data_IF_509616815213
#
_entry.id   IF_509616815213
#
_cell.length_a   1.000
_cell.length_b   1.000
_cell.length_c   1.000
_cell.angle_alpha   90.00
_cell.angle_beta   90.00
_cell.angle_gamma   90.00
#
_symmetry.space_group_name_H-M   'P 1'
#
loop_
_entity.id
_entity.type
_entity.pdbx_description
1 polymer ?
#
# COMPACT_ATOMS: atom_id res chain seq x y z
N UNK A 1 -17.36 41.14 -47.73
CA UNK A 1 -18.00 41.01 -46.42
C UNK A 1 -17.86 39.89 -45.59
N UNK A 2 -17.05 39.50 -44.66
CA UNK A 2 -17.17 38.52 -43.96
C UNK A 2 -17.67 38.63 -42.65
N UNK A 3 -18.53 38.28 -42.11
CA UNK A 3 -19.21 38.25 -40.56
C UNK A 3 -18.56 37.36 -39.72
N UNK A 4 -17.90 38.21 -38.80
CA UNK A 4 -17.18 37.44 -37.77
C UNK A 4 -18.50 37.11 -36.60
N UNK A 5 -18.41 35.63 -36.52
CA UNK A 5 -18.92 34.81 -35.25
C UNK A 5 -18.04 34.75 -34.80
N UNK A 6 -17.61 35.07 -33.54
CA UNK A 6 -17.26 34.44 -32.59
C UNK A 6 -17.77 33.34 -31.50
N UNK A 7 -17.07 32.24 -31.51
CA UNK A 7 -17.30 31.02 -30.60
C UNK A 7 -16.57 30.98 -29.77
N UNK A 8 -16.68 31.43 -28.35
CA UNK A 8 -16.36 31.07 -27.84
C UNK A 8 -16.40 29.36 -27.36
N UNK A 9 -15.53 28.56 -26.99
CA UNK A 9 -14.93 27.26 -27.01
C UNK A 9 -14.75 27.48 -25.50
N UNK A 10 -15.22 27.39 -24.35
CA UNK A 10 -14.94 26.85 -23.17
C UNK A 10 -15.12 25.12 -23.46
N UNK A 11 -13.83 24.65 -23.26
CA UNK A 11 -14.10 23.05 -23.13
C UNK A 11 -13.16 22.81 -22.06
N UNK A 12 -14.09 22.14 -21.20
CA UNK A 12 -13.59 21.23 -19.53
C UNK A 12 -12.11 21.09 -18.98
N UNK A 13 -11.83 21.53 -18.76
CA UNK A 13 -11.17 20.89 -17.48
C UNK A 13 -11.81 19.70 -17.36
N UNK A 14 -11.05 18.52 -18.13
CA UNK A 14 -11.47 16.78 -17.50
C UNK A 14 -10.56 16.83 -16.12
N UNK A 15 -11.11 17.05 -14.90
CA UNK A 15 -10.69 17.07 -13.93
C UNK A 15 -10.89 15.18 -14.06
N UNK A 16 -9.59 14.45 -14.26
CA UNK A 16 -9.85 13.33 -13.89
C UNK A 16 -9.75 12.67 -11.99
N UNK A 17 -10.97 12.65 -12.27
CA UNK A 17 -11.28 12.19 -10.50
C UNK A 17 -10.65 10.99 -10.28
N UNK A 18 -9.65 10.89 -10.62
CA UNK A 18 -8.85 9.55 -10.43
C UNK A 18 -9.39 9.05 -8.80
N UNK A 19 -10.15 8.32 -8.66
CA UNK A 19 -10.33 8.06 -7.11
C UNK A 19 -9.12 7.97 -6.09
N UNK A 20 -8.77 9.28 -5.26
CA UNK A 20 -7.77 9.36 -4.10
C UNK A 20 -8.55 9.03 -3.18
N UNK A 21 -8.65 7.47 -3.07
CA UNK A 21 -8.95 7.07 -1.93
C UNK A 21 -7.65 7.44 -0.53
N UNK A 22 -7.56 8.34 -0.50
CA UNK A 22 -6.78 8.95 0.85
C UNK A 22 -7.88 9.91 1.85
N UNK A 23 -8.34 8.44 2.17
CA UNK A 23 -9.55 9.28 3.47
C UNK A 23 -8.43 9.91 4.09
N UNK A 24 -8.46 11.37 4.08
CA UNK A 24 -8.00 12.21 5.15
C UNK A 24 -8.83 11.89 6.35
N UNK A 25 -7.90 10.92 7.04
CA UNK A 25 -8.52 10.55 8.47
C UNK A 25 -8.16 12.10 9.28
N UNK A 26 -8.81 13.27 9.29
CA UNK A 26 -8.35 14.12 10.19
C UNK A 26 -9.90 13.70 11.44
N UNK A 27 -9.74 13.61 12.53
CA UNK A 27 -10.93 13.29 13.32
C UNK A 27 -11.77 12.87 13.40
N UNK A 28 -10.84 11.42 13.46
CA UNK A 28 -11.68 9.59 14.06
C UNK A 28 -10.58 9.44 15.04
N UNK A 29 -10.99 9.22 16.19
CA UNK A 29 -10.37 8.52 17.55
C UNK A 29 -9.41 7.33 17.21
N UNK A 30 -8.44 7.47 18.02
CA UNK A 30 -7.00 6.09 17.44
C UNK A 30 -7.64 5.04 17.06
N UNK A 31 -7.35 4.71 16.20
CA UNK A 31 -7.50 3.32 15.56
C UNK A 31 -6.74 2.27 16.73
N UNK A 32 -7.34 1.11 17.19
CA UNK A 32 -6.51 0.14 17.75
C UNK A 32 -5.43 -0.30 17.61
N UNK A 33 -4.80 -0.61 18.47
CA UNK A 33 -3.69 -1.55 17.91
C UNK A 33 -3.61 -2.92 17.84
N UNK A 34 -2.83 -3.64 16.43
CA UNK A 34 -3.46 -5.15 16.16
C UNK A 34 -2.34 -5.58 15.86
N UNK A 35 -2.14 -6.71 15.76
CA UNK A 35 -1.43 -7.82 15.59
C UNK A 35 -1.59 -8.82 14.22
N UNK A 36 -1.15 -8.52 13.12
CA UNK A 36 -1.30 -8.88 11.69
C UNK A 36 0.05 -10.09 11.84
N UNK A 37 -0.53 -11.37 11.84
CA UNK A 37 0.17 -12.41 11.26
C UNK A 37 0.28 -13.11 9.68
N UNK A 38 1.26 -12.94 9.03
CA UNK A 38 1.11 -14.00 7.78
C UNK A 38 0.70 -12.68 6.76
N UNK A 39 1.01 -11.80 6.94
CA UNK A 39 0.72 -9.95 6.20
C UNK A 39 1.47 -10.93 4.45
N UNK A 40 0.72 -10.50 3.29
CA UNK A 40 1.42 -10.39 2.85
C UNK A 40 1.71 -9.13 1.91
N UNK A 41 3.08 -8.77 1.85
CA UNK A 41 3.91 -7.63 0.98
C UNK A 41 4.46 -8.30 -0.22
N UNK A 42 3.98 -7.62 -1.38
CA UNK A 42 4.45 -7.38 -2.62
C UNK A 42 5.11 -6.62 -3.06
N UNK A 43 6.27 -6.95 -3.90
CA UNK A 43 6.70 -6.26 -4.54
C UNK A 43 6.72 -6.37 -5.87
N UNK A 44 6.06 -5.10 -6.78
CA UNK A 44 5.95 -5.97 -8.53
C UNK A 44 6.98 -4.72 -8.82
N UNK A 45 6.76 -5.20 -10.40
CA UNK A 45 7.43 -4.46 -11.13
C UNK A 45 7.31 -5.05 -12.43
N UNK A 46 7.13 -4.02 -13.67
CA UNK A 46 6.91 -4.66 -14.88
C UNK A 46 8.35 -4.81 -15.64
N UNK A 47 9.17 -5.12 -14.86
CA UNK A 47 10.41 -5.22 -15.54
C UNK A 47 10.74 -6.75 -14.74
N UNK A 48 12.21 -7.48 -15.46
CA UNK A 48 12.38 -8.93 -14.57
C UNK A 48 13.31 -8.22 -13.85
N UNK A 49 13.36 -8.43 -12.29
CA UNK A 49 13.34 -7.90 -10.97
C UNK A 49 14.06 -8.84 -10.25
N UNK A 50 15.79 -8.65 -10.01
CA UNK A 50 16.02 -9.98 -8.67
C UNK A 50 15.54 -10.04 -7.61
N UNK A 51 15.92 -10.90 -6.92
CA UNK A 51 14.71 -11.24 -5.67
C UNK A 51 15.74 -10.06 -4.73
N UNK A 52 17.04 -9.64 -4.73
CA UNK A 52 17.74 -8.91 -3.97
C UNK A 52 16.46 -7.66 -3.72
N UNK A 53 16.62 -6.86 -4.99
CA UNK A 53 16.02 -5.87 -5.28
C UNK A 53 14.73 -5.71 -4.73
N UNK A 54 14.02 -6.60 -5.36
CA UNK A 54 12.01 -7.42 -4.77
C UNK A 54 12.00 -7.10 -2.90
N UNK A 55 13.14 -8.08 -2.49
CA UNK A 55 13.00 -7.48 -1.22
C UNK A 55 13.67 -6.68 -0.90
N UNK A 56 14.03 -5.67 -1.14
CA UNK A 56 14.45 -4.25 -0.52
C UNK A 56 12.82 -3.16 -0.81
N UNK A 57 12.41 -3.45 -1.74
CA UNK A 57 11.08 -2.92 -1.58
C UNK A 57 9.89 -3.17 -0.79
N UNK A 58 10.03 -4.70 -0.37
CA UNK A 58 9.17 -5.45 0.60
C UNK A 58 9.32 -4.84 1.95
N UNK A 59 10.61 -4.74 2.46
CA UNK A 59 11.41 -4.39 3.23
C UNK A 59 10.55 -2.37 3.58
N UNK A 60 11.08 -1.89 2.51
CA UNK A 60 10.39 -0.30 2.61
C UNK A 60 8.98 -0.23 2.34
N UNK A 61 8.64 -1.00 1.91
CA UNK A 61 6.94 -1.18 2.24
C UNK A 61 6.53 -1.52 3.42
N UNK A 62 7.01 -2.61 4.46
CA UNK A 62 6.69 -2.73 5.97
C UNK A 62 7.01 -1.76 6.37
N UNK A 63 8.38 -1.07 6.15
CA UNK A 63 8.57 0.22 6.97
C UNK A 63 7.56 1.42 6.78
N UNK A 64 7.38 1.86 5.70
CA UNK A 64 6.47 2.73 5.14
C UNK A 64 4.60 2.14 6.03
N UNK A 65 4.34 0.68 5.96
CA UNK A 65 3.43 0.50 6.50
C UNK A 65 2.91 0.91 8.25
N UNK A 66 4.44 0.56 8.63
CA UNK A 66 4.53 1.56 10.37
C UNK A 66 4.39 2.76 10.27
N UNK A 67 5.04 3.55 9.23
CA UNK A 67 4.60 5.06 9.22
C UNK A 67 2.64 5.46 9.12
N UNK A 68 2.08 4.36 8.20
CA UNK A 68 0.78 5.06 7.48
C UNK A 68 0.18 4.63 8.79
N UNK A 69 0.35 4.00 9.49
CA UNK A 69 -0.42 3.44 10.69
C UNK A 69 -0.19 4.32 12.28
N UNK A 70 -1.12 5.26 12.13
CA UNK A 70 -1.31 6.42 13.42
C UNK A 70 -0.09 6.45 14.58
N UNK A 71 0.84 7.03 14.59
CA UNK A 71 1.74 7.05 15.55
C UNK A 71 2.32 6.14 15.67
N UNK A 72 2.62 5.07 15.90
CA UNK A 72 2.98 3.50 15.75
C UNK A 72 4.54 3.66 16.26
N UNK A 73 4.90 4.52 17.18
CA UNK A 73 6.07 4.06 17.59
C UNK A 73 6.28 3.31 18.15
N UNK A 74 5.84 2.29 18.73
CA UNK A 74 5.80 1.12 19.48
C UNK A 74 5.67 -0.54 18.26
N UNK A 75 5.13 -0.22 16.91
CA UNK A 75 5.08 -0.89 16.21
C UNK A 75 6.18 -1.47 15.53
N UNK A 76 6.21 -3.07 15.12
CA UNK A 76 7.56 -3.76 14.98
C UNK A 76 6.95 -4.53 13.52
N UNK A 77 8.09 -5.00 12.89
CA UNK A 77 7.78 -5.90 12.09
C UNK A 77 8.74 -7.03 11.53
N UNK A 78 8.33 -8.60 11.54
CA UNK A 78 9.19 -9.60 11.12
C UNK A 78 9.25 -10.09 9.60
N UNK A 79 10.13 -10.34 8.87
CA UNK A 79 9.90 -10.99 7.60
C UNK A 79 9.84 -12.84 8.44
N UNK A 80 9.24 -13.30 7.75
CA UNK A 80 8.98 -14.76 8.34
C UNK A 80 9.96 -15.14 7.94
N UNK A 81 10.33 -16.59 8.28
CA UNK A 81 11.14 -17.77 7.59
C UNK A 81 11.29 -18.29 6.52
N UNK A 82 10.14 -18.24 6.24
CA UNK A 82 9.52 -19.16 4.61
C UNK A 82 10.11 -18.14 3.66
N UNK A 83 10.05 -18.94 2.38
CA UNK A 83 10.61 -18.40 0.86
C UNK A 83 9.85 -17.29 0.54
N UNK A 84 10.30 -16.54 -0.05
CA UNK A 84 9.71 -15.27 -1.01
C UNK A 84 9.14 -16.15 -2.07
N UNK A 85 8.16 -16.06 -2.39
CA UNK A 85 7.39 -16.56 -3.48
C UNK A 85 7.54 -15.35 -4.73
N UNK A 86 7.66 -15.81 -5.30
CA UNK A 86 7.93 -15.55 -7.49
C UNK A 86 6.30 -15.55 -8.28
N UNK A 87 5.86 -14.88 -8.84
CA UNK A 87 4.69 -14.81 -9.54
C UNK A 87 4.77 -13.86 -10.79
N UNK A 88 4.52 -14.49 -12.03
CA UNK A 88 4.41 -13.39 -13.06
C UNK A 88 2.60 -13.22 -13.34
N UNK A 89 2.14 -12.46 -12.75
CA UNK A 89 0.92 -12.07 -13.47
C UNK A 89 0.63 -11.08 -14.71
N UNK A 90 0.05 -11.70 -15.92
CA UNK A 90 0.53 -11.04 -17.24
C UNK A 90 1.94 -10.79 -17.34
N UNK A 91 2.32 -9.48 -17.46
CA UNK A 91 3.43 -8.93 -17.67
C UNK A 91 4.20 -8.36 -16.66
N UNK A 92 3.71 -8.30 -15.53
CA UNK A 92 4.33 -8.08 -14.32
C UNK A 92 5.25 -9.33 -13.54
N UNK A 93 6.15 -9.20 -12.77
CA UNK A 93 7.05 -9.28 -11.83
C UNK A 93 6.94 -9.48 -10.72
N UNK A 94 6.27 -10.05 -9.72
CA UNK A 94 5.60 -9.96 -8.04
C UNK A 94 6.24 -11.21 -7.64
N UNK A 95 7.15 -10.56 -6.54
CA UNK A 95 7.32 -10.91 -5.26
C UNK A 95 7.02 -10.67 -4.01
N UNK A 96 6.37 -12.30 -3.57
CA UNK A 96 5.57 -12.02 -2.37
C UNK A 96 6.26 -12.82 -1.07
N UNK A 97 6.59 -11.91 -0.10
CA UNK A 97 7.05 -12.10 1.23
C UNK A 97 6.03 -12.07 2.59
N UNK A 98 5.64 -12.88 3.17
CA UNK A 98 5.36 -13.27 4.52
C UNK A 98 5.83 -12.05 5.27
N UNK A 99 4.99 -11.68 5.74
CA UNK A 99 5.75 -10.28 6.90
C UNK A 99 4.62 -10.37 7.99
N UNK A 100 5.01 -10.47 9.56
CA UNK A 100 4.65 -10.19 10.89
C UNK A 100 4.69 -9.05 11.53
N UNK A 101 3.34 -8.01 11.19
CA UNK A 101 3.81 -6.92 11.84
C UNK A 101 2.92 -7.31 13.48
N UNK A 102 3.39 -6.29 14.51
CA UNK A 102 2.99 -6.06 16.07
C UNK A 102 2.44 -4.52 16.06
N UNK A 103 1.43 -4.50 16.60
CA UNK A 103 0.93 -3.32 17.33
C UNK A 103 0.90 -1.94 16.34
N UNK A 104 0.12 -2.45 15.08
CA UNK A 104 0.15 -1.35 13.76
C UNK A 104 -1.10 -1.22 14.31
N UNK A 105 -1.64 0.38 14.29
CA UNK A 105 -2.62 1.53 14.65
C UNK A 105 -3.37 1.19 13.27
N UNK A 106 -4.78 1.03 12.90
CA UNK A 106 -5.49 1.09 12.01
C UNK A 106 -6.82 0.82 12.54
N UNK A 107 -7.51 1.54 11.63
CA UNK A 107 -9.44 0.67 11.96
C UNK A 107 -9.01 -0.50 11.10
N UNK A 108 -9.98 -1.52 11.68
CA UNK A 108 -10.09 -2.66 10.52
C UNK A 108 -10.87 -2.49 9.67
N UNK A 109 -10.89 -3.55 8.08
CA UNK A 109 -12.27 -3.66 7.17
C UNK A 109 -12.95 -4.78 8.25
N UNK A 110 -13.81 -5.22 7.97
CA UNK A 110 -14.80 -6.36 8.02
C UNK A 110 -14.04 -7.57 8.67
N UNK A 111 -12.85 -7.81 7.83
CA UNK A 111 -12.38 -9.14 8.16
C UNK A 111 -11.41 -8.86 9.25
N UNK A 112 -11.30 -7.65 9.97
CA UNK A 112 -9.95 -7.46 10.78
C UNK A 112 -8.69 -7.47 10.14
N UNK A 113 -9.32 -6.81 8.71
CA UNK A 113 -7.90 -7.20 7.75
C UNK A 113 -6.97 -5.45 8.00
N UNK A 114 -5.85 -5.21 7.00
CA UNK A 114 -5.96 -4.35 6.22
C UNK A 114 -5.18 -4.12 4.60
N UNK A 115 -5.70 -3.56 4.24
CA UNK A 115 -4.73 -3.51 2.26
C UNK A 115 -4.39 -1.89 2.21
N UNK A 116 -3.33 -2.08 1.88
CA UNK A 116 -2.01 -0.86 1.68
C UNK A 116 -1.99 -1.09 0.04
N UNK A 117 -1.94 -0.20 -0.66
CA UNK A 117 -1.71 -0.37 -2.20
C UNK A 117 -0.61 0.79 -2.78
N UNK A 118 -0.09 0.61 -3.88
CA UNK A 118 0.50 1.52 -4.25
C UNK A 118 1.58 2.16 -3.48
N UNK A 119 2.62 1.78 -2.37
CA UNK A 119 3.39 2.40 -1.42
C UNK A 119 4.92 2.25 -2.88
N UNK A 120 5.21 3.56 -3.26
CA UNK A 120 6.43 3.76 -4.46
C UNK A 120 7.42 3.51 -3.83
N UNK A 121 8.61 2.26 -4.09
CA UNK A 121 9.45 2.12 -3.47
C UNK A 121 10.52 2.76 -4.77
N UNK A 122 11.98 2.94 -3.68
CA UNK A 122 13.08 3.43 -4.36
C UNK A 122 13.91 3.62 -5.55
N UNK A 123 13.61 1.76 -5.97
CA UNK A 123 14.40 1.19 -7.15
C UNK A 123 13.23 1.21 -7.94
N UNK A 124 11.83 2.13 -8.25
CA UNK A 124 10.86 2.06 -9.02
C UNK A 124 9.78 1.10 -8.77
N UNK A 125 9.90 0.26 -8.03
CA UNK A 125 8.49 -0.98 -8.01
C UNK A 125 7.74 -0.22 -7.14
N UNK A 126 6.45 -1.22 -7.37
CA UNK A 126 5.49 -0.55 -6.12
C UNK A 126 5.06 -1.62 -5.68
N UNK A 127 4.91 -1.45 -4.16
CA UNK A 127 4.79 -2.15 -3.04
C UNK A 127 3.10 -2.59 -2.69
N UNK A 128 2.88 -3.41 -2.28
CA UNK A 128 1.51 -3.43 -1.98
C UNK A 128 1.58 -4.30 -0.67
N UNK A 129 0.52 -4.30 0.39
CA UNK A 129 0.64 -5.24 1.66
C UNK A 129 -0.72 -5.42 1.70
N UNK A 130 -1.31 -6.24 2.37
CA UNK A 130 -2.35 -7.15 2.64
C UNK A 130 -2.04 -8.17 3.71
N UNK A 131 -3.08 -7.45 5.03
CA UNK A 131 -3.29 -8.12 6.20
C UNK A 131 -4.89 -8.83 6.05
N UNK A 132 -4.80 -10.34 6.91
CA UNK A 132 -6.75 -10.62 6.93
C UNK A 132 -6.10 -10.84 8.46
N UNK A 133 -6.97 -11.39 9.17
CA UNK A 133 -7.34 -11.62 10.15
C UNK A 133 -6.66 -11.30 11.88
N UNK A 134 -6.42 -10.03 11.43
CA UNK A 134 -5.84 -9.18 12.52
C UNK A 134 -6.38 -9.66 13.76
N UNK A 135 -5.36 -9.57 15.37
CA UNK A 135 -6.19 -9.52 16.49
C UNK A 135 -5.67 -8.19 16.96
N UNK A 136 -6.67 -7.51 17.66
CA UNK A 136 -6.40 -6.83 18.55
C UNK A 136 -5.09 -6.69 19.93
N UNK A 137 -4.50 -5.84 19.93
CA UNK A 137 -2.94 -6.33 20.42
C UNK A 137 -2.92 -5.45 22.14
N UNK A 138 -2.88 -6.32 22.82
CA UNK A 138 -2.65 -6.08 24.23
C UNK A 138 -1.81 -4.63 24.69
N UNK A 139 -1.81 -3.84 25.44
CA UNK A 139 -1.84 -2.69 25.52
C UNK A 139 -0.09 -2.91 25.89
#
# INVERSE_FOLDING_TARGET
MVRIGALTLLMAVVAITGFTSVAKAEDRGYGGLWNCNNCQVFARSDEQVTRKKAMQCVRQSAEEMLSFTYHSKKGSYELSKEKSTRAHVGDKFDVVKKVNFSKLSFFPDRHNGIEVDSINCHNGMIGFVSCKGCTAADN
#
